data_IF_092517645953
#
_entry.id   IF_092517645953
#
_cell.length_a   1.000
_cell.length_b   1.000
_cell.length_c   1.000
_cell.angle_alpha   90.00
_cell.angle_beta   90.00
_cell.angle_gamma   90.00
#
_symmetry.space_group_name_H-M   'P 1'
#
loop_
_entity.id
_entity.type
_entity.pdbx_description
1 polymer ?
#
# COMPACT_ATOMS: atom_id res chain seq x y z
N UNK A 1 12.50 -10.76 7.24
CA UNK A 1 11.41 -10.71 8.39
C UNK A 1 10.27 -10.86 7.91
N UNK A 2 9.43 -11.55 8.47
CA UNK A 2 7.85 -11.99 7.63
C UNK A 2 7.03 -10.59 8.64
N UNK A 3 6.16 -9.54 8.12
CA UNK A 3 4.93 -8.93 8.45
C UNK A 3 6.38 -8.05 9.72
N UNK A 4 5.75 -7.68 10.67
CA UNK A 4 6.01 -6.69 12.43
C UNK A 4 7.09 -8.06 13.00
N UNK A 5 7.54 -7.04 14.53
CA UNK A 5 8.35 -7.79 14.98
C UNK A 5 7.15 -8.97 15.60
N UNK A 6 5.98 -9.18 15.48
CA UNK A 6 5.13 -10.15 15.81
C UNK A 6 4.39 -10.97 14.83
N UNK A 7 5.01 -11.03 13.32
CA UNK A 7 4.40 -11.33 12.44
C UNK A 7 3.07 -10.93 11.76
N UNK A 8 2.96 -9.97 12.32
CA UNK A 8 1.46 -9.48 11.90
C UNK A 8 1.85 -9.07 10.31
N UNK A 9 0.46 -8.80 9.77
CA UNK A 9 0.57 -8.54 8.27
C UNK A 9 -0.21 -7.54 8.07
N UNK A 10 0.00 -6.81 6.98
CA UNK A 10 -1.42 -6.25 6.35
C UNK A 10 -2.30 -6.16 5.23
N UNK A 11 -3.57 -6.68 5.73
CA UNK A 11 -4.72 -7.47 4.75
C UNK A 11 -4.50 -6.84 3.47
N UNK A 12 -4.10 -7.93 2.22
CA UNK A 12 -4.10 -8.16 0.87
C UNK A 12 -5.69 -7.19 0.76
N UNK A 13 -6.00 -7.05 -0.61
CA UNK A 13 -7.36 -6.65 -1.38
C UNK A 13 -6.99 -6.96 -2.92
N UNK A 14 -8.23 -6.80 -3.22
CA UNK A 14 -8.28 -6.98 -4.55
C UNK A 14 -9.36 -5.96 -5.27
N UNK A 15 -8.88 -4.59 -5.82
CA UNK A 15 -9.60 -3.69 -6.84
C UNK A 15 -10.40 -4.53 -7.71
N UNK A 16 -11.75 -3.88 -8.14
CA UNK A 16 -12.78 -4.19 -9.03
C UNK A 16 -13.46 -2.74 -9.66
N UNK A 17 -13.85 -2.85 -10.80
CA UNK A 17 -13.93 -1.77 -11.77
C UNK A 17 -15.73 -2.06 -12.07
N UNK A 18 -16.34 -1.00 -12.21
CA UNK A 18 -17.83 -0.91 -12.39
C UNK A 18 -18.31 -0.18 -13.36
N UNK A 19 -18.57 0.22 -14.62
CA UNK A 19 -19.33 0.66 -15.51
C UNK A 19 -20.26 1.05 -15.04
N UNK A 20 -21.35 2.25 -16.02
CA UNK A 20 -22.28 2.85 -15.86
C UNK A 20 -23.01 3.03 -14.35
N UNK A 21 -22.45 3.89 -13.63
CA UNK A 21 -22.39 4.75 -12.85
C UNK A 21 -22.63 6.25 -12.85
N UNK A 22 -23.54 6.08 -12.30
CA UNK A 22 -23.94 7.58 -11.90
C UNK A 22 -23.04 8.35 -10.87
N UNK A 23 -21.96 8.71 -11.37
CA UNK A 23 -21.05 9.73 -10.91
C UNK A 23 -21.26 11.24 -9.90
N UNK A 24 -22.64 11.42 -10.21
CA UNK A 24 -23.21 12.70 -9.47
C UNK A 24 -23.71 12.12 -8.27
N UNK A 25 -23.96 11.06 -7.63
CA UNK A 25 -24.65 11.14 -6.39
C UNK A 25 -23.41 10.54 -5.41
N UNK A 26 -23.95 10.62 -4.12
CA UNK A 26 -23.03 10.07 -3.24
C UNK A 26 -21.92 9.16 -3.07
N UNK A 27 -20.65 9.10 -3.57
CA UNK A 27 -19.67 8.11 -3.91
C UNK A 27 -19.00 7.74 -2.01
N UNK A 28 -19.30 7.93 -1.34
CA UNK A 28 -18.30 8.26 -0.15
C UNK A 28 -18.06 7.03 0.35
N UNK A 29 -17.41 6.79 1.39
CA UNK A 29 -17.28 5.90 1.65
C UNK A 29 -18.25 5.43 2.92
N UNK A 30 -18.93 6.39 3.18
CA UNK A 30 -20.16 6.52 4.44
C UNK A 30 -21.49 5.92 3.54
N UNK A 31 -21.74 5.73 2.16
CA UNK A 31 -22.45 5.83 1.13
C UNK A 31 -22.65 3.90 1.14
N UNK A 32 -21.19 4.03 0.89
CA UNK A 32 -20.84 2.59 0.40
C UNK A 32 -21.42 1.69 1.87
N UNK A 33 -20.57 2.05 3.41
CA UNK A 33 -21.20 1.70 4.29
C UNK A 33 -22.84 1.41 4.36
N UNK A 34 -23.55 2.30 3.98
CA UNK A 34 -25.13 2.15 4.06
C UNK A 34 -25.41 0.65 3.29
N UNK A 35 -24.68 1.02 2.21
CA UNK A 35 -25.32 0.25 0.80
C UNK A 35 -25.13 -1.65 1.31
N UNK A 36 -23.38 -1.81 2.05
CA UNK A 36 -23.38 -3.01 2.57
C UNK A 36 -23.89 -3.11 3.91
N UNK A 37 -24.30 -2.65 4.47
CA UNK A 37 -25.58 -2.33 5.69
C UNK A 37 -26.55 -2.75 5.46
N UNK A 38 -27.47 -2.56 4.15
CA UNK A 38 -28.43 -2.94 3.66
C UNK A 38 -28.62 -4.75 3.20
N UNK A 39 -27.18 -4.83 2.47
CA UNK A 39 -27.07 -6.05 2.06
C UNK A 39 -26.51 -7.44 2.78
N UNK A 40 -26.16 -6.73 4.20
CA UNK A 40 -26.03 -7.81 4.98
C UNK A 40 -27.43 -8.72 5.83
N UNK A 41 -28.02 -7.26 5.43
CA UNK A 41 -29.62 -7.31 6.74
C UNK A 41 -30.22 -7.77 5.78
N UNK A 42 -30.26 -8.02 4.57
CA UNK A 42 -30.90 -8.62 3.48
C UNK A 42 -30.43 -10.07 2.96
N UNK A 43 -29.37 -11.00 4.06
CA UNK A 43 -28.66 -11.77 3.32
C UNK A 43 -27.85 -12.12 2.52
N UNK A 44 -27.25 -11.21 2.37
CA UNK A 44 -25.97 -11.17 1.23
C UNK A 44 -24.81 -11.84 1.57
N UNK A 45 -23.68 -12.92 1.49
CA UNK A 45 -22.70 -13.18 2.05
C UNK A 45 -21.85 -12.48 1.15
N UNK A 46 -20.17 -12.86 1.99
CA UNK A 46 -18.89 -12.51 1.05
C UNK A 46 -18.78 -10.35 1.34
N UNK A 47 -19.34 -10.38 2.12
CA UNK A 47 -19.25 -8.85 2.25
C UNK A 47 -18.44 -8.56 3.89
N UNK A 48 -17.32 -9.22 4.10
CA UNK A 48 -16.74 -8.78 5.39
C UNK A 48 -16.17 -7.92 5.74
N UNK A 49 -15.95 -6.62 4.66
CA UNK A 49 -15.76 -4.77 5.02
C UNK A 49 -16.95 -4.65 4.90
N UNK A 50 -16.77 -3.41 5.89
CA UNK A 50 -17.79 -2.53 6.14
C UNK A 50 -18.14 -1.51 5.29
N UNK A 51 -17.11 -0.72 4.77
CA UNK A 51 -16.83 -0.11 3.28
C UNK A 51 -15.86 0.27 2.91
N UNK A 52 -15.38 1.01 1.72
CA UNK A 52 -14.23 1.45 1.26
C UNK A 52 -14.12 2.55 -0.01
N UNK A 53 -13.33 2.56 -0.21
CA UNK A 53 -13.12 3.79 -1.56
C UNK A 53 -13.85 3.36 -3.11
N UNK A 54 -14.59 4.01 -3.63
CA UNK A 54 -15.01 4.43 -4.59
C UNK A 54 -14.33 5.77 -5.27
N UNK A 55 -12.95 5.18 -6.44
CA UNK A 55 -12.17 5.91 -6.81
C UNK A 55 -13.35 6.07 -8.46
N UNK A 56 -13.53 7.30 -8.83
CA UNK A 56 -14.35 7.97 -10.04
C UNK A 56 -13.77 8.10 -10.54
N UNK A 57 -13.14 7.98 -12.40
CA UNK A 57 -12.81 8.30 -13.19
C UNK A 57 -12.83 9.30 -13.61
N UNK A 58 -12.49 10.64 -13.58
CA UNK A 58 -12.90 11.86 -14.20
C UNK A 58 -13.43 11.92 -15.89
N UNK A 59 -14.35 12.41 -16.32
CA UNK A 59 -15.41 12.25 -17.55
C UNK A 59 -15.82 11.04 -18.34
N UNK A 60 -15.86 10.16 -17.04
CA UNK A 60 -16.17 8.26 -17.22
C UNK A 60 -17.32 8.33 -16.22
N UNK A 61 -17.99 7.22 -16.89
CA UNK A 61 -18.86 6.30 -15.66
C UNK A 61 -18.52 5.14 -15.09
N UNK A 62 -17.06 5.10 -14.53
CA UNK A 62 -16.21 4.64 -14.44
C UNK A 62 -15.95 4.10 -12.58
N UNK A 63 -15.98 3.23 -12.32
CA UNK A 63 -15.32 3.55 -10.77
C UNK A 63 -14.82 2.83 -10.41
N UNK A 64 -13.34 2.50 -9.51
CA UNK A 64 -12.50 1.35 -9.29
C UNK A 64 -12.88 1.42 -7.85
N UNK A 65 -13.66 0.74 -7.12
CA UNK A 65 -13.71 0.13 -6.57
C UNK A 65 -12.62 -0.86 -5.44
N UNK A 66 -12.58 -0.07 -4.03
CA UNK A 66 -10.68 -0.52 -3.25
C UNK A 66 -11.65 -1.06 -2.10
N UNK A 67 -12.74 -2.51 -2.30
CA UNK A 67 -13.40 -2.83 -0.92
C UNK A 67 -12.98 -4.42 -0.42
N UNK A 68 -12.69 -5.31 -1.34
CA UNK A 68 -12.39 -6.94 -1.02
C UNK A 68 -11.26 -6.46 -0.08
N UNK A 69 -11.08 -7.81 0.74
CA UNK A 69 -10.05 -7.65 1.94
C UNK A 69 -10.14 -8.82 2.46
N UNK A 70 -8.85 -9.29 2.94
CA UNK A 70 -8.62 -10.28 3.72
C UNK A 70 -7.20 -10.06 4.05
N UNK A 71 -7.14 -11.25 5.25
CA UNK A 71 -5.61 -11.47 6.43
C UNK A 71 -4.89 -12.24 5.62
N UNK A 72 -3.40 -12.08 5.44
CA UNK A 72 -2.83 -12.89 4.65
C UNK A 72 -2.27 -14.17 6.07
N UNK A 73 -2.10 -15.17 5.62
CA UNK A 73 -2.12 -16.27 7.17
C UNK A 73 -0.12 -16.93 6.71
N UNK A 74 0.20 -16.70 5.30
CA UNK A 74 1.59 -17.04 4.61
C UNK A 74 1.41 -16.77 2.89
N UNK A 75 2.63 -16.90 2.78
CA UNK A 75 3.16 -16.83 1.00
C UNK A 75 3.26 -17.82 0.34
N UNK A 76 2.55 -19.33 0.83
CA UNK A 76 2.39 -20.47 0.21
C UNK A 76 0.95 -20.57 -1.04
N UNK A 77 1.86 -21.58 -2.08
CA UNK A 77 0.78 -21.50 -3.59
C UNK A 77 -0.88 -21.79 -2.72
N UNK A 78 -1.04 -22.18 -1.65
CA UNK A 78 -1.76 -22.79 -1.49
C UNK A 78 -3.35 -21.71 -1.06
N UNK A 79 -2.36 -20.78 -0.01
CA UNK A 79 -2.70 -19.75 0.58
C UNK A 79 -3.18 -18.58 -0.24
N UNK A 80 -1.73 -18.34 -1.30
CA UNK A 80 -2.29 -17.39 -2.50
C UNK A 80 -3.57 -17.73 -3.66
N UNK A 81 -3.74 -18.97 -3.54
CA UNK A 81 -5.55 -19.37 -4.23
C UNK A 81 -6.03 -19.39 -3.74
N UNK A 82 -6.24 -19.56 -1.97
CA UNK A 82 -7.19 -19.28 -1.20
C UNK A 82 -8.04 -17.92 -0.97
N UNK A 83 -6.80 -17.06 -1.32
CA UNK A 83 -6.88 -15.73 -0.84
C UNK A 83 -7.40 -15.01 -2.46
N UNK A 84 -7.33 -15.08 -3.09
CA UNK A 84 -7.17 -15.26 -5.18
C UNK A 84 -8.96 -15.29 -5.22
N UNK A 85 -9.35 -16.60 -4.84
CA UNK A 85 -10.53 -17.21 -4.53
C UNK A 85 -11.65 -16.44 -3.82
N UNK A 86 -11.54 -16.31 -2.61
CA UNK A 86 -12.09 -15.55 -1.79
C UNK A 86 -12.48 -13.98 -2.01
N UNK A 87 -11.32 -13.06 -2.45
CA UNK A 87 -11.42 -11.95 -3.26
C UNK A 87 -12.01 -11.37 -4.38
N UNK A 88 -12.38 -12.68 -5.17
CA UNK A 88 -12.90 -12.44 -6.46
C UNK A 88 -14.53 -12.64 -6.00
N UNK A 89 -14.37 -13.57 -4.83
CA UNK A 89 -16.19 -13.49 -4.45
C UNK A 89 -16.47 -12.34 -3.69
N UNK A 90 -15.90 -11.88 -2.83
CA UNK A 90 -16.08 -10.43 -2.59
C UNK A 90 -16.51 -9.58 -3.99
N UNK A 91 -15.43 -9.55 -4.23
CA UNK A 91 -15.69 -8.60 -5.72
C UNK A 91 -16.77 -8.80 -5.95
N UNK A 92 -17.35 -9.64 -6.37
CA UNK A 92 -18.55 -9.83 -7.43
C UNK A 92 -20.04 -9.92 -6.25
N UNK A 93 -19.84 -10.14 -4.98
CA UNK A 93 -20.95 -10.21 -3.64
C UNK A 93 -20.95 -8.35 -3.77
N UNK A 94 -20.01 -7.74 -3.37
CA UNK A 94 -19.83 -6.34 -3.08
C UNK A 94 -20.70 -5.49 -4.88
N UNK A 95 -20.08 -6.18 -5.87
CA UNK A 95 -20.45 -5.24 -7.14
C UNK A 95 -21.90 -5.75 -7.19
N UNK A 96 -22.86 -6.64 -6.93
CA UNK A 96 -24.21 -7.07 -6.73
C UNK A 96 -24.25 -6.13 -5.89
N UNK A 97 -24.22 -5.93 -4.27
CA UNK A 97 -24.61 -4.83 -3.13
C UNK A 97 -24.62 -3.77 -3.51
N UNK A 98 -23.79 -3.01 -4.15
CA UNK A 98 -23.73 -1.68 -4.57
C UNK A 98 -24.69 -1.51 -5.55
N UNK A 99 -25.33 -2.35 -6.68
CA UNK A 99 -25.86 -2.28 -7.82
C UNK A 99 -27.28 -2.07 -7.30
N UNK A 100 -27.08 -3.01 -6.17
CA UNK A 100 -28.99 -2.77 -5.67
C UNK A 100 -29.20 -2.14 -4.48
N UNK A 101 -28.51 -1.34 -3.88
CA UNK A 101 -28.86 -0.80 -2.29
C UNK A 101 -27.76 0.37 -2.61
N UNK A 102 -27.23 1.15 -3.78
CA UNK A 102 -26.56 1.95 -3.69
C UNK A 102 -26.60 3.11 -4.56
N UNK A 103 -27.42 4.44 -4.06
CA UNK A 103 -27.89 5.30 -4.92
C UNK A 103 -26.89 5.87 -6.00
N UNK A 104 -27.06 5.85 -7.85
CA UNK A 104 -26.46 5.96 -8.75
C UNK A 104 -25.63 4.56 -8.88
N UNK A 105 -25.97 3.32 -8.85
CA UNK A 105 -24.96 1.96 -9.20
C UNK A 105 -26.41 1.03 -9.68
N UNK A 106 -27.47 1.48 -10.22
CA UNK A 106 -28.60 0.88 -10.26
C UNK A 106 -28.48 0.05 -11.67
N UNK A 107 -27.87 0.77 -12.16
CA UNK A 107 -27.56 0.50 -13.84
C UNK A 107 -25.78 0.22 -14.07
N UNK A 108 -25.00 -0.13 -12.65
CA UNK A 108 -23.63 -0.56 -12.92
C UNK A 108 -23.78 -1.97 -13.34
N UNK A 109 -22.14 -2.70 -13.59
CA UNK A 109 -21.69 -3.51 -14.62
C UNK A 109 -20.55 -3.72 -13.93
N UNK A 110 -20.18 -5.08 -13.81
CA UNK A 110 -18.60 -5.31 -13.01
C UNK A 110 -18.21 -5.62 -14.32
N UNK A 111 -17.31 -4.67 -14.46
CA UNK A 111 -16.34 -4.75 -15.98
C UNK A 111 -14.83 -5.26 -15.87
N UNK A 112 -14.28 -5.71 -14.83
CA UNK A 112 -13.16 -5.76 -14.44
C UNK A 112 -12.35 -6.03 -13.06
N UNK A 113 -11.99 -7.30 -12.36
CA UNK A 113 -11.70 -7.09 -11.27
C UNK A 113 -9.91 -7.65 -11.49
N UNK A 114 -9.41 -6.90 -10.93
CA UNK A 114 -7.99 -6.82 -10.61
C UNK A 114 -7.43 -8.05 -11.29
N UNK A 115 -6.35 -8.20 -12.06
CA UNK A 115 -5.58 -9.44 -12.47
C UNK A 115 -5.22 -10.79 -11.20
N UNK A 116 -4.73 -10.03 -10.36
CA UNK A 116 -4.07 -10.41 -8.99
C UNK A 116 -4.22 -9.73 -7.84
N UNK A 117 -4.39 -10.68 -6.85
CA UNK A 117 -4.35 -9.58 -5.60
C UNK A 117 -3.44 -8.44 -5.24
N UNK A 118 -3.66 -7.76 -4.36
CA UNK A 118 -2.63 -6.98 -3.49
C UNK A 118 -1.91 -7.29 -2.80
N UNK A 119 -1.42 -7.61 -2.14
CA UNK A 119 -0.21 -8.05 -0.38
C UNK A 119 0.47 -6.53 -0.75
N UNK A 120 -0.05 -5.78 0.31
CA UNK A 120 0.29 -4.68 0.86
C UNK A 120 1.79 -4.89 1.29
N UNK A 121 1.59 -6.10 2.26
CA UNK A 121 3.03 -6.91 3.53
C UNK A 121 3.15 -8.07 3.20
N UNK A 122 4.46 -8.45 3.28
CA UNK A 122 4.96 -9.94 2.85
C UNK A 122 6.45 -9.51 4.01
N UNK A 123 7.50 -10.01 3.34
CA UNK A 123 8.81 -10.09 3.68
C UNK A 123 9.05 -8.51 3.77
N UNK A 124 10.41 -8.17 4.88
CA UNK A 124 10.81 -6.79 4.90
C UNK A 124 12.79 -7.63 4.81
N UNK A 125 13.41 -6.76 4.28
CA UNK A 125 14.67 -6.81 4.70
C UNK A 125 14.99 -6.83 5.68
N UNK A 126 15.95 -7.28 6.75
CA UNK A 126 16.71 -6.85 8.00
C UNK A 126 17.44 -5.87 7.27
N UNK A 127 17.56 -4.34 7.69
CA UNK A 127 18.65 -3.74 7.18
C UNK A 127 19.44 -3.12 8.39
N UNK A 128 20.33 -2.48 7.75
CA UNK A 128 21.55 -1.98 8.96
C UNK A 128 20.83 -0.66 9.86
N UNK A 129 20.07 -0.32 9.33
CA UNK A 129 19.38 1.53 10.20
C UNK A 129 17.66 0.96 9.71
N UNK A 130 17.04 0.54 10.78
CA UNK A 130 15.89 0.72 11.09
C UNK A 130 15.19 2.23 10.91
N UNK A 131 14.73 2.52 9.86
CA UNK A 131 13.05 3.41 9.76
C UNK A 131 12.17 3.47 10.53
N UNK A 132 11.81 4.16 11.95
CA UNK A 132 11.23 4.01 12.37
C UNK A 132 9.56 5.23 12.56
N UNK A 133 8.77 4.96 13.32
CA UNK A 133 7.32 5.44 12.87
C UNK A 133 7.42 6.91 13.68
N UNK A 134 8.43 6.91 14.69
CA UNK A 134 8.85 8.76 15.38
C UNK A 134 9.37 8.97 13.90
N UNK A 135 10.96 8.43 13.21
CA UNK A 135 11.28 9.40 12.15
C UNK A 135 10.18 9.83 11.13
N UNK A 136 9.21 9.06 10.88
CA UNK A 136 7.80 10.09 10.08
C UNK A 136 6.79 10.37 10.18
N UNK A 137 6.65 10.61 11.86
CA UNK A 137 5.43 11.18 12.17
C UNK A 137 6.43 12.75 12.73
N UNK A 138 7.19 12.54 12.86
CA UNK A 138 8.05 13.98 13.63
C UNK A 138 8.61 14.72 12.18
N UNK A 139 8.74 14.09 11.11
CA UNK A 139 9.11 14.43 9.33
C UNK A 139 10.89 14.42 9.93
N UNK A 140 11.40 13.38 10.32
CA UNK A 140 12.88 13.57 10.75
C UNK A 140 13.71 13.78 9.10
N UNK A 141 14.90 15.20 9.35
CA UNK A 141 15.88 15.40 8.72
C UNK A 141 16.80 14.42 8.54
N UNK A 142 17.55 13.40 7.94
CA UNK A 142 18.32 12.51 8.61
C UNK A 142 19.30 13.24 7.79
N UNK A 143 20.89 13.09 8.17
CA UNK A 143 22.44 12.96 7.23
C UNK A 143 22.30 11.84 6.18
N UNK A 144 22.07 10.47 6.98
CA UNK A 144 22.52 9.10 5.96
C UNK A 144 21.17 9.57 5.23
N UNK A 145 20.60 10.10 5.20
CA UNK A 145 18.97 9.90 3.94
C UNK A 145 19.21 9.97 2.65
N UNK A 146 18.47 8.79 2.09
CA UNK A 146 19.29 8.97 0.49
C UNK A 146 17.46 8.73 -0.32
N UNK A 147 16.34 9.07 0.07
CA UNK A 147 15.78 8.97 -0.36
C UNK A 147 14.37 10.06 0.73
N UNK A 148 13.32 10.75 0.24
CA UNK A 148 12.24 11.09 0.87
C UNK A 148 10.56 10.12 0.72
N UNK A 149 10.18 10.65 1.92
CA UNK A 149 8.91 9.98 2.10
C UNK A 149 7.71 11.21 2.57
N UNK A 150 6.46 10.91 2.14
CA UNK A 150 5.30 12.11 2.54
C UNK A 150 4.35 11.63 2.60
N UNK A 151 4.17 10.60 2.61
CA UNK A 151 2.70 9.98 2.81
C UNK A 151 2.53 9.59 4.88
N UNK A 152 1.73 9.83 5.04
CA UNK A 152 0.90 9.81 6.33
C UNK A 152 0.79 7.79 6.65
N UNK A 153 1.34 7.34 7.75
CA UNK A 153 0.98 6.06 8.01
C UNK A 153 -0.24 5.78 7.54
N UNK A 154 -0.97 4.45 6.87
CA UNK A 154 -1.82 4.37 6.50
C UNK A 154 -2.13 2.68 6.75
N UNK A 155 -2.56 2.21 8.23
CA UNK A 155 -2.46 1.08 8.61
C UNK A 155 -3.54 0.17 8.41
N UNK A 156 -3.12 -0.83 7.61
CA UNK A 156 -4.85 -1.82 7.28
C UNK A 156 -4.81 -3.17 8.39
N UNK A 157 -5.26 -3.23 9.58
CA UNK A 157 -4.71 -3.96 10.66
C UNK A 157 -5.98 -5.40 10.68
N UNK A 158 -7.04 -4.62 9.89
CA UNK A 158 -8.78 -5.39 10.00
C UNK A 158 -9.07 -5.89 8.51
N UNK A 159 -9.38 -6.83 7.87
CA UNK A 159 -10.58 -7.24 7.10
C UNK A 159 -11.83 -6.45 7.05
N UNK A 160 -12.56 -5.93 8.26
CA UNK A 160 -13.64 -5.90 8.48
C UNK A 160 -13.76 -4.29 8.40
N UNK A 161 -12.92 -3.75 9.02
CA UNK A 161 -12.72 -2.17 8.88
C UNK A 161 -12.08 -2.04 8.38
N UNK A 162 -12.12 -0.31 8.09
CA UNK A 162 -11.48 0.86 7.47
C UNK A 162 -10.09 1.34 7.91
N UNK A 163 -8.91 1.73 6.95
CA UNK A 163 -7.33 1.78 7.22
C UNK A 163 -7.36 2.91 8.59
N UNK A 164 -6.92 2.99 9.33
CA UNK A 164 -6.51 3.91 10.53
C UNK A 164 -5.21 4.59 9.96
N UNK A 165 -5.74 6.07 10.03
CA UNK A 165 -4.43 6.56 9.49
C UNK A 165 -3.75 7.69 10.85
N UNK A 166 -2.44 7.99 10.83
CA UNK A 166 -1.91 8.01 11.61
C UNK A 166 -1.49 9.98 11.70
N UNK A 167 -1.65 11.25 12.06
CA UNK A 167 -1.26 12.82 11.72
C UNK A 167 0.00 12.51 11.74
N UNK A 168 0.78 12.95 10.11
CA UNK A 168 1.90 13.88 10.02
C UNK A 168 1.97 15.30 10.23
N UNK A 169 3.02 15.87 10.46
CA UNK A 169 2.86 17.24 10.38
C UNK A 169 2.49 17.70 8.65
N UNK A 170 1.94 18.66 9.18
CA UNK A 170 1.15 18.64 7.09
C UNK A 170 2.39 19.61 7.17
N UNK A 171 2.31 19.04 5.29
CA UNK A 171 3.54 19.74 4.61
C UNK A 171 4.69 19.47 4.98
N UNK A 172 5.10 18.86 5.46
CA UNK A 172 5.99 17.47 5.97
C UNK A 172 6.36 16.67 5.18
N UNK A 173 8.10 15.88 5.30
CA UNK A 173 8.16 15.10 5.04
C UNK A 173 9.55 14.21 5.54
N UNK A 174 9.93 13.40 5.30
CA UNK A 174 11.16 13.05 5.90
C UNK A 174 11.87 12.19 5.52
N UNK A 175 13.19 11.69 5.77
CA UNK A 175 14.15 10.93 5.13
C UNK A 175 14.10 9.60 5.09
N UNK A 176 14.44 8.63 4.18
CA UNK A 176 14.44 7.14 4.54
C UNK A 176 15.94 7.17 4.21
N UNK A 177 16.74 6.43 5.57
CA UNK A 177 18.16 6.21 5.74
C UNK A 177 18.32 4.78 5.01
N UNK A 178 19.64 5.43 4.27
CA UNK A 178 20.71 4.23 3.44
C UNK A 178 20.37 3.13 4.51
N UNK A 179 20.69 2.97 5.26
CA UNK A 179 20.78 1.55 5.81
C UNK A 179 19.25 0.93 6.15
N UNK A 180 18.38 1.87 5.70
CA UNK A 180 16.93 0.71 5.57
C UNK A 180 16.58 0.43 4.25
N UNK A 181 17.60 0.39 3.16
CA UNK A 181 17.35 0.07 2.01
C UNK A 181 18.74 -1.03 1.64
N UNK A 182 19.92 -1.73 2.76
CA UNK A 182 20.89 -1.91 2.93
C UNK A 182 21.07 -3.28 3.88
N UNK A 183 21.07 -4.62 3.07
CA UNK A 183 20.83 -5.32 4.05
C UNK A 183 22.27 -5.83 5.26
N UNK A 184 21.66 -6.04 6.53
CA UNK A 184 22.56 -6.01 7.65
C UNK A 184 23.84 -7.35 7.30
N UNK A 185 23.42 -8.20 6.93
CA UNK A 185 24.49 -9.28 6.89
C UNK A 185 24.86 -9.46 4.97
N UNK A 186 24.36 -9.22 4.18
CA UNK A 186 24.78 -9.32 2.83
C UNK A 186 25.07 -7.93 2.24
N UNK A 187 26.42 -7.48 2.28
CA UNK A 187 27.03 -6.49 1.57
C UNK A 187 26.41 -5.99 0.56
N UNK A 188 26.35 -6.67 -0.39
CA UNK A 188 25.86 -6.37 -1.84
C UNK A 188 24.64 -6.57 -2.57
N UNK A 189 23.79 -6.22 -1.13
CA UNK A 189 21.92 -6.61 -1.48
C UNK A 189 21.48 -5.26 -0.90
N UNK A 190 20.74 -4.97 -1.79
CA UNK A 190 19.63 -3.67 -1.47
C UNK A 190 18.30 -3.94 -1.40
N UNK A 191 17.40 -3.78 -0.79
CA UNK A 191 16.12 -3.57 -0.78
C UNK A 191 15.01 -2.51 -1.33
N UNK A 192 14.15 -2.38 -1.35
CA UNK A 192 13.28 -1.32 -1.74
C UNK A 192 12.06 -1.55 -1.66
N UNK A 193 10.72 -0.19 -1.75
CA UNK A 193 9.31 -0.43 -1.86
C UNK A 193 9.10 -1.13 -0.88
N UNK A 194 7.72 -1.87 -0.73
CA UNK A 194 7.69 -2.71 0.15
C UNK A 194 8.73 -3.68 1.11
N UNK A 195 10.13 -3.75 0.60
CA UNK A 195 11.05 -4.38 1.26
C UNK A 195 11.74 -3.64 2.12
N UNK A 196 11.50 -2.39 2.13
CA UNK A 196 12.29 -1.42 3.54
C UNK A 196 12.50 -1.68 4.68
N UNK A 197 13.00 -1.57 5.64
CA UNK A 197 13.61 -1.98 6.97
C UNK A 197 13.14 -0.84 7.46
N UNK A 198 11.89 -1.19 8.41
CA UNK A 198 10.88 -0.02 9.17
C UNK A 198 10.48 -0.57 9.82
N UNK A 199 9.79 0.09 10.59
CA UNK A 199 8.83 -0.35 11.60
C UNK A 199 7.12 -0.06 11.17
N UNK A 200 6.84 -1.08 11.79
CA UNK A 200 4.73 -0.73 11.31
C UNK A 200 4.65 0.33 10.94
N UNK A 201 4.67 1.84 11.85
CA UNK A 201 3.85 2.70 11.32
C UNK A 201 5.03 3.29 10.36
N UNK A 202 6.15 3.54 10.65
CA UNK A 202 7.14 3.90 9.24
C UNK A 202 6.72 2.72 7.57
N UNK A 203 6.87 1.54 7.43
CA UNK A 203 5.98 0.86 6.97
C UNK A 203 5.16 1.16 6.37
N UNK A 204 4.06 1.45 6.76
CA UNK A 204 2.85 1.79 6.55
C UNK A 204 2.82 3.27 5.73
N UNK A 205 4.01 3.91 6.10
CA UNK A 205 4.21 5.48 5.43
C UNK A 205 4.75 4.98 3.78
N UNK A 206 5.70 3.94 3.76
CA UNK A 206 6.74 3.84 2.81
C UNK A 206 6.63 3.25 2.18
N UNK A 207 5.15 1.87 2.39
CA UNK A 207 4.99 1.16 0.82
C UNK A 207 4.05 1.29 -0.12
N UNK A 208 4.22 3.09 -0.25
CA UNK A 208 3.26 3.75 -1.31
C UNK A 208 4.10 4.20 -2.61
N UNK A 209 3.37 3.83 -3.69
CA UNK A 209 4.08 4.21 -4.70
C UNK A 209 4.69 5.39 -5.19
N UNK A 210 4.98 6.37 -4.77
CA UNK A 210 5.54 7.41 -4.86
C UNK A 210 6.60 7.68 -4.01
N UNK A 211 6.87 6.58 -2.36
CA UNK A 211 7.64 6.36 -1.93
C UNK A 211 8.31 5.00 -2.50
N UNK A 212 7.66 4.26 -2.76
CA UNK A 212 8.36 3.20 -3.66
C UNK A 212 9.36 3.28 -4.56
N UNK A 213 9.17 4.45 -5.69
CA UNK A 213 9.63 5.06 -6.71
C UNK A 213 11.31 5.49 -6.40
N UNK A 214 11.26 6.53 -5.28
CA UNK A 214 12.01 7.28 -4.20
C UNK A 214 13.06 5.83 -3.81
N UNK A 215 12.32 5.05 -3.05
CA UNK A 215 13.53 4.21 -2.65
C UNK A 215 14.12 3.17 -3.86
N UNK A 216 13.30 2.76 -4.59
CA UNK A 216 13.85 2.16 -6.09
C UNK A 216 14.75 2.84 -6.57
N UNK A 217 14.61 4.12 -7.10
CA UNK A 217 15.62 4.56 -6.99
C UNK A 217 16.99 5.17 -6.36
N UNK A 218 17.19 5.09 -5.22
CA UNK A 218 17.93 5.44 -4.24
C UNK A 218 18.93 4.18 -4.34
N UNK A 219 18.19 2.66 -4.13
CA UNK A 219 18.65 1.62 -3.80
C UNK A 219 19.31 1.52 -5.26
N UNK A 220 18.80 1.43 -6.58
CA UNK A 220 19.30 1.13 -7.82
C UNK A 220 20.54 2.32 -8.10
N UNK A 221 20.91 3.41 -7.42
CA UNK A 221 22.06 4.41 -7.57
C UNK A 221 22.79 4.04 -6.91
N UNK A 222 22.94 3.32 -5.56
CA UNK A 222 23.57 2.79 -4.51
C UNK A 222 24.02 1.96 -4.87
N UNK A 223 23.17 0.47 -5.41
CA UNK A 223 24.01 -0.79 -6.11
C UNK A 223 25.07 -0.55 -7.21
N UNK A 224 24.67 0.61 -7.90
CA UNK A 224 25.30 0.35 -9.45
C UNK A 224 26.82 1.74 -8.72
N UNK A 225 26.59 2.39 -7.58
CA UNK A 225 28.05 2.95 -6.61
C UNK A 225 29.07 1.69 -6.80
N UNK A 226 28.47 1.16 -5.76
CA UNK A 226 28.82 -0.01 -5.21
C UNK A 226 29.57 -1.34 -6.33
N UNK A 227 28.84 -1.55 -7.66
CA UNK A 227 29.77 -2.17 -8.73
C UNK A 227 30.70 -1.45 -9.11
N UNK A 228 30.96 0.32 -9.16
CA UNK A 228 31.80 0.53 -10.17
C UNK A 228 33.06 0.59 -8.83
N UNK A 229 32.69 0.77 -7.73
CA UNK A 229 33.72 1.38 -6.77
C UNK A 229 34.16 0.03 -6.04
N UNK A 230 33.76 -1.17 -6.56
CA UNK A 230 34.25 -2.53 -5.76
C UNK A 230 33.71 -2.17 -4.03
N UNK A 231 33.18 -1.41 -3.91
CA UNK A 231 32.58 -0.90 -2.01
C UNK A 231 31.93 -0.17 -1.83
N UNK A 232 31.32 -0.41 -0.51
CA UNK A 232 29.71 0.51 -0.67
C UNK A 232 30.21 1.96 -0.69
N UNK A 233 29.61 2.66 -1.01
CA UNK A 233 29.56 4.03 -1.37
C UNK A 233 29.17 4.97 0.00
N UNK A 234 29.89 5.85 0.45
CA UNK A 234 29.12 6.92 0.78
C UNK A 234 27.94 7.45 0.78
N UNK A 235 27.31 8.31 1.66
CA UNK A 235 25.93 8.64 1.42
C UNK A 235 26.18 9.87 0.97
N UNK A 236 26.83 10.71 0.54
CA UNK A 236 27.31 11.91 0.06
C UNK A 236 27.46 11.47 -1.68
N UNK A 237 28.10 10.56 -2.09
CA UNK A 237 28.09 10.17 -3.27
C UNK A 237 27.06 9.83 -3.98
N UNK A 238 26.15 8.70 -2.94
CA UNK A 238 24.64 8.46 -3.24
C UNK A 238 23.78 9.79 -3.11
N UNK A 239 23.90 10.83 -2.57
CA UNK A 239 23.23 11.68 -3.11
C UNK A 239 23.45 12.98 -3.88
N UNK A 240 24.97 12.66 -4.27
CA UNK A 240 25.08 13.46 -5.39
C UNK A 240 24.66 13.40 -6.42
N UNK A 241 25.01 11.76 -7.00
CA UNK A 241 24.58 10.91 -7.66
C UNK A 241 22.81 11.28 -8.70
N UNK A 242 21.45 11.03 -7.33
CA UNK A 242 20.39 11.03 -7.23
C UNK A 242 20.28 12.30 -7.31
N UNK A 243 20.84 13.76 -6.98
CA UNK A 243 21.09 14.94 -7.49
C UNK A 243 20.98 15.53 -8.81
N UNK A 244 22.01 14.68 -9.88
CA UNK A 244 22.44 14.83 -10.95
C UNK A 244 21.12 14.65 -12.00
N UNK A 245 20.90 13.34 -11.30
CA UNK A 245 19.49 12.49 -11.86
C UNK A 245 18.09 13.43 -11.48
N UNK A 246 18.34 14.34 -10.66
CA UNK A 246 16.88 15.25 -10.40
C UNK A 246 16.38 14.55 -8.89
N UNK A 247 16.59 13.52 -8.16
CA UNK A 247 16.15 12.64 -7.26
C UNK A 247 16.12 13.60 -5.87
N UNK A 248 14.99 13.38 -5.46
CA UNK A 248 14.54 14.52 -4.06
C UNK A 248 15.38 13.72 -3.30
N UNK A 249 16.64 14.52 -2.16
CA UNK A 249 17.04 13.88 -1.28
C UNK A 249 17.48 14.59 -0.50
#
# INVERSE_FOLDING_TARGET
MWGDAQGRVQAASLPFRLSGVDITKDMSPAAVKCAVEQARNAGMEHLPRESGFLLTLEGSQVVCALIPSVMPEGLSARELTRMEQELREQAVSYAAALKRYMPGMEHSELVMIGPSIGLRETRRLVGRTQLTGEDVLSGRRRADGIARGGWKPEIHRSMTKMATYLAVKEGSWFHIPMGALQSETLENLYGAGRMVWADDTAFAAVRVMGTCFATGHAAGVAAALQADLGQMPCVEKVRAELQKQRGLV
#
